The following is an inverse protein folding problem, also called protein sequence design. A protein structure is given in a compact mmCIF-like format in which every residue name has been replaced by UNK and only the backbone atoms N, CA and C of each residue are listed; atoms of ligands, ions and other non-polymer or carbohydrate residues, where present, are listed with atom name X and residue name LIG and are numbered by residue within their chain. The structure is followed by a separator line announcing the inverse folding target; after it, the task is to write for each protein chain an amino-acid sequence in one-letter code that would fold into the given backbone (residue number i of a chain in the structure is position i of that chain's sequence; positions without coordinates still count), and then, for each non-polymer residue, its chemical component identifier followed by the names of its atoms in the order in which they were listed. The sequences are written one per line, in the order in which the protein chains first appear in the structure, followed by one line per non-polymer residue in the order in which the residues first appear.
data_IF_137550901139
#
_entry.id   IF_137550901139
#
_cell.length_a   1.000
_cell.length_b   1.000
_cell.length_c   1.000
_cell.angle_alpha   90.00
_cell.angle_beta   90.00
_cell.angle_gamma   90.00
#
_symmetry.space_group_name_H-M   'P 1'
#
loop_
_entity.id
_entity.type
_entity.pdbx_description
1 polymer ?
#
# COMPACT_ATOMS: atom_id res chain seq x y z
N UNK A 1 -21.28 4.83 -2.26
CA UNK A 1 -20.06 4.39 -1.16
C UNK A 1 -19.06 5.37 -0.93
N UNK A 2 -18.56 5.39 0.21
CA UNK A 2 -18.08 6.58 0.72
C UNK A 2 -16.76 6.93 -0.09
N UNK A 3 -16.11 5.59 0.22
CA UNK A 3 -14.32 5.14 -0.16
C UNK A 3 -14.19 5.37 -1.48
N UNK A 4 -15.08 5.18 -2.33
CA UNK A 4 -14.87 5.10 -3.62
C UNK A 4 -14.37 6.78 -4.58
N UNK A 5 -15.44 7.58 -3.86
CA UNK A 5 -15.61 8.99 -3.67
C UNK A 5 -14.17 9.50 -3.75
N UNK A 6 -13.03 9.51 -2.96
CA UNK A 6 -12.06 9.46 -2.05
C UNK A 6 -11.03 8.96 -3.20
N UNK A 7 -11.26 7.99 -3.54
CA UNK A 7 -9.70 6.98 -4.29
C UNK A 7 -9.98 7.65 -5.63
N UNK A 8 -11.20 8.10 -6.25
CA UNK A 8 -11.55 8.39 -7.87
C UNK A 8 -11.11 10.26 -7.48
N UNK A 9 -10.79 10.79 -6.51
CA UNK A 9 -10.43 12.41 -6.15
C UNK A 9 -8.92 12.14 -6.65
N UNK A 10 -8.54 11.00 -5.43
CA UNK A 10 -6.90 11.17 -5.54
C UNK A 10 -6.31 10.91 -6.51
N UNK A 11 -6.93 9.77 -7.78
CA UNK A 11 -6.19 9.68 -8.69
C UNK A 11 -6.04 10.44 -10.02
N UNK A 12 -6.64 11.23 -10.26
CA UNK A 12 -6.43 12.57 -10.88
C UNK A 12 -4.89 13.54 -10.25
N UNK A 13 -5.16 13.85 -8.96
CA UNK A 13 -4.14 14.47 -8.53
C UNK A 13 -2.84 14.00 -8.40
N UNK A 14 -2.87 12.45 -8.79
CA UNK A 14 -1.37 11.64 -8.22
C UNK A 14 -1.26 11.82 -10.36
N UNK A 15 -1.89 11.52 -11.04
CA UNK A 15 -1.43 11.70 -12.81
C UNK A 15 -0.83 13.54 -12.82
N UNK A 16 -1.41 14.53 -11.92
CA UNK A 16 -0.84 15.54 -11.98
C UNK A 16 0.42 15.48 -11.57
N UNK A 17 0.56 15.08 -10.42
CA UNK A 17 1.44 15.49 -9.60
C UNK A 17 2.85 14.83 -10.13
N UNK A 18 2.45 13.08 -11.19
CA UNK A 18 3.91 13.00 -11.34
C UNK A 18 4.21 13.24 -12.95
N UNK A 19 2.70 14.04 -13.64
CA UNK A 19 3.20 14.77 -15.17
C UNK A 19 4.17 16.33 -14.54
N UNK A 20 3.68 16.47 -13.76
CA UNK A 20 4.57 18.10 -13.37
C UNK A 20 5.85 17.37 -12.75
N UNK A 21 6.35 16.38 -11.97
CA UNK A 21 7.60 16.17 -11.81
C UNK A 21 8.35 15.88 -13.60
N UNK A 22 7.72 15.22 -14.19
CA UNK A 22 8.68 14.39 -15.31
C UNK A 22 8.59 15.99 -16.09
N UNK A 23 7.79 16.72 -16.25
CA UNK A 23 7.67 18.12 -17.45
C UNK A 23 8.94 19.49 -16.56
N UNK A 24 8.96 19.41 -14.89
CA UNK A 24 9.68 20.16 -14.15
C UNK A 24 11.01 19.64 -13.86
N UNK A 25 10.83 18.22 -13.68
CA UNK A 25 12.20 17.35 -12.80
C UNK A 25 12.38 18.21 -11.29
N UNK A 26 11.32 18.88 -10.70
CA UNK A 26 11.51 19.26 -9.36
C UNK A 26 10.95 17.93 -8.67
N UNK A 27 11.45 17.57 -7.77
CA UNK A 27 11.75 16.36 -6.99
C UNK A 27 10.06 16.94 -5.80
N UNK A 28 9.98 17.82 -5.35
CA UNK A 28 9.21 18.46 -4.57
C UNK A 28 7.49 17.51 -5.14
N UNK A 29 7.82 17.71 -6.24
CA UNK A 29 6.03 17.05 -6.55
C UNK A 29 6.12 15.56 -6.80
N UNK A 30 7.12 14.97 -6.64
CA UNK A 30 7.78 13.71 -6.10
C UNK A 30 7.11 13.42 -4.78
N UNK A 31 7.26 14.41 -4.10
CA UNK A 31 7.97 13.93 -2.64
C UNK A 31 6.20 14.15 -2.32
N UNK A 32 5.17 14.80 -2.63
CA UNK A 32 4.07 14.99 -2.69
C UNK A 32 3.15 14.09 -3.18
N UNK A 33 3.53 12.90 -3.99
CA UNK A 33 3.08 12.01 -4.16
C UNK A 33 2.59 11.01 -2.93
N UNK A 34 4.16 10.73 -2.09
CA UNK A 34 4.26 9.98 -0.95
C UNK A 34 2.73 10.19 -0.33
N UNK A 35 2.73 11.16 0.57
CA UNK A 35 1.61 11.43 1.88
C UNK A 35 -0.04 11.29 0.89
N UNK A 36 0.04 11.14 -0.38
CA UNK A 36 -1.36 10.80 -1.20
C UNK A 36 -1.21 9.03 -1.38
N UNK A 37 -0.28 8.14 -1.46
CA UNK A 37 -0.13 7.59 -1.24
C UNK A 37 -0.34 6.37 -0.01
N UNK A 38 -0.18 6.69 1.04
CA UNK A 38 0.12 6.61 2.36
C UNK A 38 -1.52 6.64 2.89
N UNK A 39 -2.47 7.89 2.46
CA UNK A 39 -3.89 8.03 2.36
C UNK A 39 -4.85 7.11 1.29
N UNK A 40 -3.71 6.88 -0.13
CA UNK A 40 -4.96 5.74 -0.48
C UNK A 40 -4.91 4.55 -0.06
N UNK A 41 -3.89 4.37 1.12
CA UNK A 41 -3.67 2.92 1.93
C UNK A 41 -4.73 2.79 2.61
N UNK A 42 -4.63 3.97 3.56
CA UNK A 42 -5.63 4.20 4.55
C UNK A 42 -6.84 3.89 4.14
N UNK A 43 -7.44 4.79 3.06
CA UNK A 43 -8.71 4.48 2.74
C UNK A 43 -8.60 2.94 2.41
N UNK A 44 -7.87 2.37 1.49
CA UNK A 44 -7.89 1.21 0.93
C UNK A 44 -8.52 0.22 2.47
N UNK A 45 -7.66 0.32 3.26
CA UNK A 45 -7.85 -0.14 4.37
C UNK A 45 -9.01 -0.10 5.36
N UNK A 46 -9.97 1.10 5.66
CA UNK A 46 -11.02 1.19 6.07
C UNK A 46 -11.79 0.41 5.05
N UNK A 47 -12.03 0.66 4.07
CA UNK A 47 -13.19 0.06 2.95
C UNK A 47 -12.72 -1.52 3.37
N UNK A 48 -11.98 -2.08 3.55
CA UNK A 48 -11.68 -3.80 3.38
C UNK A 48 -11.80 -4.30 4.67
N UNK A 49 -11.30 -3.18 6.16
CA UNK A 49 -11.99 -3.68 7.07
C UNK A 49 -13.79 -3.28 7.28
N UNK A 50 -14.42 -2.69 6.53
CA UNK A 50 -16.17 -2.19 6.78
C UNK A 50 -17.10 -3.36 5.95
N UNK A 51 -15.78 -4.20 4.93
CA UNK A 51 -16.38 -5.41 4.01
C UNK A 51 -16.19 -6.14 4.82
N UNK A 52 -15.33 -6.90 6.03
CA UNK A 52 -15.25 -8.06 6.28
C UNK A 52 -16.69 -9.01 7.18
N UNK A 53 -16.74 -9.85 6.58
CA UNK A 53 -18.14 -10.66 7.24
C UNK A 53 -17.60 -10.88 8.32
N UNK A 54 -16.81 -10.95 8.71
CA UNK A 54 -16.59 -11.27 10.36
C UNK A 54 -15.53 -10.32 10.78
N UNK A 55 -15.43 -10.05 11.76
CA UNK A 55 -14.83 -8.86 12.60
C UNK A 55 -14.02 -9.42 13.93
N UNK A 56 -13.46 -10.65 13.98
CA UNK A 56 -12.42 -11.12 15.22
C UNK A 56 -11.10 -10.38 15.35
N UNK A 57 -10.43 -10.30 15.94
CA UNK A 57 -9.14 -9.90 16.64
C UNK A 57 -8.12 -11.05 15.66
N UNK A 58 -8.05 -11.44 15.54
CA UNK A 58 -7.03 -12.08 14.70
C UNK A 58 -7.51 -12.12 13.17
N UNK A 59 -8.31 -11.54 12.41
CA UNK A 59 -8.65 -11.39 10.78
C UNK A 59 -8.10 -9.87 10.87
N UNK A 60 -8.85 -8.80 11.90
CA UNK A 60 -8.56 -7.59 11.74
C UNK A 60 -6.97 -7.23 12.19
N UNK A 61 -6.22 -8.28 12.97
CA UNK A 61 -4.66 -8.21 13.11
C UNK A 61 -4.07 -8.55 11.69
N UNK A 62 -4.50 -9.31 11.04
CA UNK A 62 -3.91 -9.93 9.62
C UNK A 62 -3.83 -8.70 8.72
N UNK A 63 -5.70 -8.11 9.06
CA UNK A 63 -5.83 -7.20 8.07
C UNK A 63 -4.87 -5.93 7.92
N UNK A 64 -4.52 -5.78 9.46
CA UNK A 64 -3.68 -4.45 9.99
C UNK A 64 -2.15 -4.55 8.85
N UNK A 65 -1.36 -5.98 9.39
CA UNK A 65 -0.10 -6.59 8.98
C UNK A 65 -0.13 -6.69 7.49
N UNK A 66 -1.37 -6.92 6.97
CA UNK A 66 -0.92 -7.15 5.47
C UNK A 66 -1.23 -5.30 4.84
N UNK A 67 -1.68 -4.44 5.27
CA UNK A 67 -1.81 -2.87 4.86
C UNK A 67 -0.92 -2.26 5.05
N UNK A 68 -0.13 -2.65 6.85
CA UNK A 68 1.24 -1.75 7.00
C UNK A 68 2.49 -3.04 5.89
N UNK A 69 2.50 -3.49 5.59
CA UNK A 69 2.99 -3.88 4.87
C UNK A 69 3.50 -3.71 3.87
N UNK A 70 1.86 -3.59 2.93
CA UNK A 70 1.92 -3.14 1.86
C UNK A 70 2.16 -1.68 1.68
N UNK A 71 2.06 -0.94 2.62
CA UNK A 71 2.40 0.50 2.66
C UNK A 71 3.87 0.36 2.50
N UNK A 72 4.12 -0.13 3.52
CA UNK A 72 6.08 -0.24 3.53
C UNK A 72 6.98 -0.89 2.22
N UNK A 73 6.16 -1.55 1.63
CA UNK A 73 6.43 -2.34 0.45
C UNK A 73 6.53 -1.37 -0.68
N UNK A 74 5.50 -0.23 -0.72
CA UNK A 74 5.21 0.55 -1.98
C UNK A 74 6.29 2.03 -1.70
N UNK A 75 6.47 2.12 -0.39
CA UNK A 75 7.37 3.34 -0.24
C UNK A 75 8.85 3.57 -0.07
N UNK A 76 9.04 2.12 -0.08
CA UNK A 76 10.40 1.67 -0.46
C UNK A 76 11.74 2.08 -1.42
N UNK A 77 11.05 1.95 -2.51
CA UNK A 77 11.47 2.06 -3.90
C UNK A 77 11.07 4.05 -3.97
N UNK A 78 10.21 4.45 -3.37
CA UNK A 78 10.14 5.99 -3.65
C UNK A 78 11.03 6.83 -2.59
N UNK A 79 11.44 6.28 -1.55
CA UNK A 79 12.32 6.54 -0.55
C UNK A 79 13.78 6.35 -1.23
N UNK A 80 13.98 5.26 -1.80
CA UNK A 80 15.18 5.22 -2.70
C UNK A 80 15.60 6.42 -3.91
N UNK A 81 14.47 6.43 -4.36
CA UNK A 81 14.40 7.11 -5.50
C UNK A 81 15.24 8.61 -5.09
N UNK A 82 14.19 9.43 -3.91
CA UNK A 82 14.58 10.23 -3.38
C UNK A 82 15.67 10.28 -2.89
N UNK A 83 16.16 9.59 -2.04
CA UNK A 83 17.22 10.20 -1.89
C UNK A 83 19.00 9.66 -2.86
N UNK A 84 18.28 9.03 -3.53
CA UNK A 84 19.46 9.03 -5.06
C UNK A 84 19.12 10.69 -5.90
N UNK A 85 18.04 10.93 -5.21
CA UNK A 85 18.15 12.28 -6.11
C UNK A 85 18.61 13.16 -5.38
N UNK A 86 18.17 13.37 -4.20
CA UNK A 86 18.82 14.35 -3.30
C UNK A 86 20.62 14.44 -3.19
N UNK A 87 21.09 13.11 -3.01
CA UNK A 87 22.12 12.83 -2.92
C UNK A 87 23.22 12.95 -4.03
N UNK A 88 22.71 12.98 -5.10
CA UNK A 88 23.05 12.90 -6.14
C UNK A 88 23.92 11.76 -6.56
N UNK A 89 23.71 10.63 -5.94
CA UNK A 89 24.82 9.51 -6.19
C UNK A 89 24.04 8.17 -6.91
N UNK A 90 24.38 8.13 -7.88
CA UNK A 90 24.11 7.24 -8.68
C UNK A 90 23.80 5.93 -8.49
N UNK A 91 23.96 5.21 -7.61
CA UNK A 91 24.12 3.92 -6.63
C UNK A 91 22.55 3.22 -7.10
N UNK A 92 22.43 2.80 -8.37
CA UNK A 92 21.95 1.74 -8.85
C UNK A 92 21.38 0.73 -8.30
N UNK A 93 22.44 -0.27 -6.99
CA UNK A 93 22.54 -0.87 -6.45
C UNK A 93 21.20 -0.63 -5.61
N UNK A 94 21.55 0.59 -4.90
CA UNK A 94 20.06 0.42 -3.95
C UNK A 94 19.08 0.28 -4.20
N UNK A 95 18.66 1.11 -5.07
CA UNK A 95 17.45 0.97 -6.17
C UNK A 95 17.29 -0.36 -6.15
N UNK A 96 17.95 -1.44 -6.86
CA UNK A 96 17.51 -2.93 -7.18
C UNK A 96 17.57 -3.89 -5.81
N UNK A 97 18.14 -3.47 -4.75
CA UNK A 97 18.03 -4.04 -3.67
C UNK A 97 16.69 -3.74 -2.72
N UNK A 98 16.33 -2.49 -2.56
CA UNK A 98 14.79 -1.53 -2.56
C UNK A 98 13.98 -2.33 -3.54
N UNK A 99 13.77 -2.79 -4.36
CA UNK A 99 12.77 -3.40 -5.23
C UNK A 99 13.04 -4.27 -4.93
N UNK A 100 14.01 -5.29 -4.73
CA UNK A 100 13.87 -6.61 -4.09
C UNK A 100 13.13 -6.91 -3.19
N UNK A 101 13.30 -6.19 -2.12
CA UNK A 101 12.56 -5.85 -0.62
C UNK A 101 11.19 -5.87 -0.77
N UNK A 102 10.83 -4.71 -1.76
CA UNK A 102 9.48 -4.04 -1.95
C UNK A 102 8.73 -5.72 -2.46
N UNK A 103 9.19 -6.47 -3.71
CA UNK A 103 8.69 -7.45 -4.15
C UNK A 103 8.43 -8.69 -3.45
N UNK A 104 9.60 -9.18 -2.05
CA UNK A 104 9.49 -9.74 -1.17
C UNK A 104 8.53 -9.33 -0.06
N UNK A 105 8.04 -8.53 0.18
CA UNK A 105 7.11 -7.73 1.16
C UNK A 105 5.95 -7.79 0.57
N UNK A 106 5.40 -7.45 -0.76
CA UNK A 106 4.60 -7.88 -1.76
C UNK A 106 3.95 -9.11 -1.60
N UNK A 107 5.24 -10.22 -1.86
CA UNK A 107 4.49 -11.73 -1.77
C UNK A 107 4.43 -12.16 -0.23
N UNK A 108 5.07 -11.38 0.68
CA UNK A 108 3.93 -11.83 1.56
C UNK A 108 3.11 -11.13 2.21
N UNK A 109 2.75 -9.86 1.42
CA UNK A 109 1.44 -9.50 1.93
C UNK A 109 0.40 -10.36 1.12
N UNK A 110 0.53 -11.34 -0.27
CA UNK A 110 -0.29 -12.27 -0.79
C UNK A 110 -0.30 -13.38 0.19
N UNK A 111 0.82 -13.85 1.01
CA UNK A 111 0.70 -15.12 1.76
C UNK A 111 -0.06 -14.79 3.08
N UNK A 112 0.05 -13.31 3.58
CA UNK A 112 -1.16 -12.94 4.57
C UNK A 112 -2.75 -12.74 4.18
N UNK A 113 -2.91 -12.39 2.99
CA UNK A 113 -4.12 -12.19 2.57
C UNK A 113 -4.80 -13.63 2.09
N UNK A 114 -4.07 -14.77 1.91
CA UNK A 114 -4.83 -15.92 1.85
C UNK A 114 -4.93 -16.44 3.36
N UNK A 115 -3.88 -16.20 4.32
CA UNK A 115 -4.52 -17.02 5.34
C UNK A 115 -5.18 -15.80 5.62
N UNK A 116 -6.12 -14.90 5.77
CA UNK A 116 -6.58 -14.03 5.97
C UNK A 116 -7.82 -14.25 5.94
N UNK A 117 -8.44 -14.87 4.02
CA UNK A 117 -9.43 -15.29 3.51
C UNK A 117 -9.59 -16.69 4.23
N UNK A 118 -9.04 -17.74 4.37
CA UNK A 118 -9.07 -19.07 4.88
C UNK A 118 -9.33 -18.98 6.27
N UNK A 119 -9.04 -18.06 7.37
CA UNK A 119 -9.63 -17.94 8.32
C UNK A 119 -10.70 -17.23 8.61
N UNK A 120 -11.48 -16.44 7.29
CA UNK A 120 -12.75 -16.17 7.10
C UNK A 120 -13.54 -17.06 6.75
N UNK A 121 -13.30 -17.89 6.06
CA UNK A 121 -13.95 -19.12 5.56
C UNK A 121 -14.00 -20.13 6.69
N UNK A 122 -12.97 -20.44 7.19
CA UNK A 122 -13.43 -21.47 8.61
C UNK A 122 -14.26 -21.17 9.77
N UNK A 123 -13.86 -19.39 9.92
CA UNK A 123 -15.10 -19.13 10.70
C UNK A 123 -16.47 -18.81 10.46
N UNK A 124 -17.11 -18.50 9.01
CA UNK A 124 -17.98 -18.56 8.32
C UNK A 124 -18.68 -20.11 8.48
N UNK A 125 -17.62 -21.13 8.53
CA UNK A 125 -18.28 -22.68 8.37
C UNK A 125 -18.87 -22.95 10.01
N UNK A 126 -18.00 -22.16 11.00
CA UNK A 126 -18.63 -22.76 12.75
C UNK A 126 -19.46 -22.29 12.44
N UNK A 127 -20.15 -20.73 12.29
CA UNK A 127 -21.11 -19.99 12.03
C UNK A 127 -22.35 -20.92 11.89
N UNK A 128 -22.57 -20.89 10.35
CA UNK A 128 -23.25 -21.73 9.48
C UNK A 128 -23.72 -23.53 10.52
N UNK A 129 -22.43 -23.97 11.03
CA UNK A 129 -22.81 -25.46 11.41
C UNK A 129 -23.57 -24.99 13.20
N UNK A 130 -23.99 -24.22 13.54
CA UNK A 130 -24.58 -23.85 14.61
C UNK A 130 -25.89 -23.38 14.49
#
# INVERSE_FOLDING_TARGET
MKYNKYLIITFPILIILVSAFFYTKNIIYFYLTIPICVYVSFVRYFKEKNKLLIKTNKVLNLLKYEFTIYTVAVLLPYLTTCLNFISKTKSVEYTYIACGISVALLLLTGVIHIKRTLLIRKELRKNNSR
#
